data_IF_153236062348
#
_entry.id   IF_153236062348
#
_cell.length_a   1.000
_cell.length_b   1.000
_cell.length_c   1.000
_cell.angle_alpha   90.00
_cell.angle_beta   90.00
_cell.angle_gamma   90.00
#
_symmetry.space_group_name_H-M   'P 1'
#
loop_
_entity.id
_entity.type
_entity.pdbx_description
1 polymer ?
#
# COMPACT_ATOMS: atom_id res chain seq x y z
N UNK A 1 -10.48 6.47 -1.56
CA UNK A 1 -9.80 6.31 -0.45
C UNK A 1 -9.47 7.70 0.58
N UNK A 2 -9.69 7.87 1.48
CA UNK A 2 -9.70 8.56 2.52
C UNK A 2 -9.29 8.08 4.51
N UNK A 3 -8.79 8.53 4.52
CA UNK A 3 -7.73 8.53 6.16
C UNK A 3 -7.63 9.55 6.83
N UNK A 4 -7.83 9.01 8.20
CA UNK A 4 -7.76 10.12 9.57
C UNK A 4 -6.57 9.33 10.42
N UNK A 5 -5.62 10.36 11.69
CA UNK A 5 -5.32 9.84 12.07
C UNK A 5 -5.88 9.08 13.26
N UNK A 6 -6.04 8.14 14.09
CA UNK A 6 -6.35 7.66 15.44
C UNK A 6 -5.10 7.34 16.66
N UNK A 7 -5.66 8.78 17.64
CA UNK A 7 -4.44 8.99 18.79
C UNK A 7 -5.21 7.93 19.58
N UNK A 8 -4.24 6.59 20.37
CA UNK A 8 -4.56 5.60 21.33
C UNK A 8 -4.05 6.15 22.86
N UNK A 9 -3.00 7.31 22.58
CA UNK A 9 -2.63 8.14 23.85
C UNK A 9 -2.47 9.68 23.88
N UNK A 10 -2.03 10.56 24.84
CA UNK A 10 -1.64 11.50 24.91
C UNK A 10 -0.14 11.81 23.87
N UNK A 11 0.56 10.91 24.37
CA UNK A 11 1.85 11.34 24.13
C UNK A 11 2.00 10.71 22.32
N UNK A 12 1.14 10.10 21.89
CA UNK A 12 0.70 9.97 20.46
C UNK A 12 0.33 11.27 19.33
N UNK A 13 -0.40 12.06 19.89
CA UNK A 13 -1.21 13.55 20.11
C UNK A 13 0.00 14.17 19.91
N UNK A 14 0.51 14.54 21.16
CA UNK A 14 1.50 15.46 21.27
C UNK A 14 2.93 15.48 20.20
N UNK A 15 3.15 14.29 19.74
CA UNK A 15 3.77 13.54 18.70
C UNK A 15 3.58 14.30 17.33
N UNK A 16 2.17 13.81 16.91
CA UNK A 16 1.70 14.50 15.55
C UNK A 16 1.74 15.89 15.76
N UNK A 17 1.66 16.46 16.74
CA UNK A 17 1.38 18.58 16.68
C UNK A 17 2.39 18.77 16.40
N UNK A 18 3.45 17.96 16.88
CA UNK A 18 4.85 18.30 16.82
C UNK A 18 5.82 17.71 15.03
N UNK A 19 4.75 16.99 14.37
CA UNK A 19 5.29 16.34 13.43
C UNK A 19 4.59 17.32 11.72
N UNK A 20 2.77 17.47 12.25
CA UNK A 20 2.34 18.14 11.26
C UNK A 20 1.86 19.26 10.85
N UNK A 21 2.24 20.04 10.37
CA UNK A 21 1.67 21.76 10.36
C UNK A 21 0.00 21.56 9.92
N UNK A 22 -0.44 21.92 11.03
CA UNK A 22 -2.12 22.51 10.64
C UNK A 22 -2.93 21.14 11.62
N UNK A 23 -4.26 21.03 10.89
CA UNK A 23 -5.20 20.22 11.89
C UNK A 23 -4.72 18.86 11.84
N UNK A 24 -4.08 18.34 12.75
CA UNK A 24 -4.08 16.89 12.94
C UNK A 24 -5.30 16.04 13.07
N UNK A 25 -6.45 16.49 13.65
CA UNK A 25 -7.80 15.68 13.32
C UNK A 25 -8.36 15.51 11.94
N UNK A 26 -7.97 16.00 11.05
CA UNK A 26 -7.94 16.27 9.35
C UNK A 26 -8.13 14.88 8.61
N UNK A 27 -9.08 14.78 8.02
CA UNK A 27 -9.51 13.73 7.12
C UNK A 27 -8.36 14.28 5.45
N UNK A 28 -7.70 13.40 4.98
CA UNK A 28 -7.45 13.22 3.82
C UNK A 28 -7.58 12.29 2.64
N UNK A 29 -7.81 13.01 1.62
CA UNK A 29 -8.33 12.59 0.60
C UNK A 29 -6.85 11.67 -0.29
N UNK A 30 -7.32 10.51 -0.87
CA UNK A 30 -6.34 9.77 -1.58
C UNK A 30 -4.97 10.40 -2.09
N UNK A 31 -5.21 11.47 -3.13
CA UNK A 31 -4.58 12.21 -3.64
C UNK A 31 -3.73 13.17 -3.05
N UNK A 32 -4.29 13.56 -1.12
CA UNK A 32 -3.31 14.10 -0.30
C UNK A 32 -2.63 13.37 0.16
N UNK A 33 -2.71 11.71 0.40
CA UNK A 33 -1.79 10.63 0.95
C UNK A 33 -0.74 10.68 -0.13
N UNK A 34 -1.30 10.27 -1.38
CA UNK A 34 0.19 9.93 -2.40
C UNK A 34 -0.39 10.76 -3.67
N UNK A 35 0.33 11.89 -3.39
CA UNK A 35 0.06 13.26 -4.30
C UNK A 35 0.96 13.31 -5.95
N UNK A 36 1.66 12.18 -6.13
CA UNK A 36 2.48 12.33 -6.95
C UNK A 36 1.77 10.90 -8.48
N UNK A 37 1.39 12.22 -9.37
CA UNK A 37 1.01 11.71 -10.91
C UNK A 37 1.47 10.23 -11.56
N UNK A 38 2.94 10.18 -11.03
CA UNK A 38 3.95 9.05 -11.41
C UNK A 38 4.25 7.86 -10.18
N UNK A 39 3.15 7.72 -9.33
CA UNK A 39 3.32 6.80 -8.28
C UNK A 39 3.02 5.47 -9.04
N UNK A 40 3.99 4.09 -8.14
CA UNK A 40 3.84 2.67 -8.42
C UNK A 40 3.05 2.29 -6.87
N UNK A 41 2.26 1.30 -7.30
CA UNK A 41 1.59 0.78 -6.52
C UNK A 41 2.09 -0.91 -6.54
N UNK A 42 2.81 -1.69 -5.80
CA UNK A 42 3.17 -3.04 -5.91
C UNK A 42 2.40 -3.54 -4.63
N UNK A 43 1.92 -5.04 -5.17
CA UNK A 43 1.24 -6.30 -3.68
C UNK A 43 1.79 -7.36 -4.20
N UNK A 44 2.38 -7.86 -3.72
CA UNK A 44 2.79 -9.29 -3.95
C UNK A 44 1.54 -10.25 -2.65
N UNK A 45 1.12 -11.52 -3.29
CA UNK A 45 0.58 -12.26 -2.30
C UNK A 45 1.25 -13.53 -1.42
N UNK A 46 1.28 -13.01 -0.05
CA UNK A 46 1.75 -14.36 0.98
C UNK A 46 0.72 -15.40 0.85
N UNK A 47 -0.11 -14.77 1.20
CA UNK A 47 -1.21 -16.05 1.77
C UNK A 47 -2.17 -15.61 0.36
N UNK A 48 -3.16 -16.52 -0.07
CA UNK A 48 -4.36 -16.51 -0.82
C UNK A 48 -5.52 -15.36 -0.25
N UNK A 49 -5.33 -13.89 -1.09
CA UNK A 49 -6.50 -13.17 -0.95
C UNK A 49 -6.76 -12.58 -2.04
N UNK A 50 -6.44 -11.12 -2.63
CA UNK A 50 -6.63 -10.08 -3.50
C UNK A 50 -5.61 -11.09 -4.94
N UNK A 51 -4.56 -11.13 -4.09
CA UNK A 51 -3.73 -12.07 -5.10
C UNK A 51 -3.52 -13.15 -4.50
N UNK A 52 -2.94 -14.13 -5.33
CA UNK A 52 -2.48 -15.98 -4.83
C UNK A 52 -1.24 -15.28 -4.10
N UNK A 53 -1.39 -16.38 -2.86
CA UNK A 53 -0.45 -16.28 -2.18
C UNK A 53 0.86 -17.49 -3.12
N UNK A 54 1.88 -17.61 -1.95
CA UNK A 54 3.14 -17.95 -2.92
C UNK A 54 2.73 -19.24 -2.64
N UNK A 55 3.49 -20.28 -3.96
CA UNK A 55 3.02 -21.80 -4.34
C UNK A 55 4.63 -22.59 -4.29
N UNK A 56 5.04 -23.39 -3.29
CA UNK A 56 5.78 -23.45 -3.86
C UNK A 56 5.64 -25.20 -4.51
N UNK A 57 6.47 -25.45 -5.83
CA UNK A 57 6.48 -25.95 -6.90
C UNK A 57 6.91 -27.37 -6.20
N UNK A 58 6.62 -28.72 -7.14
CA UNK A 58 7.16 -29.72 -7.09
C UNK A 58 8.89 -30.12 -6.88
N UNK A 59 8.91 -28.83 -7.80
CA UNK A 59 10.88 -29.05 -8.11
C UNK A 59 11.28 -27.81 -6.93
N UNK A 60 11.12 -27.17 -6.13
CA UNK A 60 11.28 -26.46 -5.22
C UNK A 60 11.21 -25.18 -5.57
N UNK A 61 11.07 -24.91 -6.57
CA UNK A 61 10.92 -23.18 -6.84
C UNK A 61 9.70 -22.70 -6.32
N UNK A 62 9.28 -21.07 -6.36
CA UNK A 62 8.36 -20.67 -5.69
C UNK A 62 7.91 -19.78 -6.99
N UNK A 63 6.58 -19.85 -7.16
CA UNK A 63 5.41 -18.97 -7.48
C UNK A 63 5.03 -17.86 -6.95
N UNK A 64 5.09 -17.15 -7.59
CA UNK A 64 4.52 -15.59 -6.67
C UNK A 64 3.50 -15.00 -8.05
N UNK A 65 3.01 -14.08 -6.79
CA UNK A 65 1.80 -13.67 -8.11
C UNK A 65 1.69 -12.07 -7.02
N UNK A 66 1.95 -11.35 -8.03
CA UNK A 66 1.91 -9.32 -7.63
C UNK A 66 0.57 -9.22 -8.64
N UNK A 67 -0.21 -7.88 -7.96
CA UNK A 67 -0.73 -6.99 -8.68
C UNK A 67 -0.08 -5.54 -9.26
N UNK A 68 -0.01 -5.02 -9.78
CA UNK A 68 0.49 -3.81 -10.30
C UNK A 68 0.10 -2.69 -10.90
N UNK A 69 -0.09 -1.23 -10.24
CA UNK A 69 -0.84 -0.20 -10.98
C UNK A 69 0.33 0.78 -11.07
N UNK A 70 0.43 1.54 -12.20
CA UNK A 70 1.13 2.27 -12.54
C UNK A 70 0.01 3.72 -12.42
N UNK A 71 0.34 4.81 -12.26
CA UNK A 71 -0.72 5.38 -11.61
C UNK A 71 -0.25 6.74 -13.12
N UNK A 72 1.25 6.60 -13.92
CA UNK A 72 1.12 7.53 -14.54
C UNK A 72 0.19 7.44 -15.91
N UNK A 73 0.51 5.88 -16.10
CA UNK A 73 -0.01 5.18 -17.46
C UNK A 73 -1.40 5.02 -17.08
N UNK A 74 -1.82 5.14 -16.22
CA UNK A 74 -3.53 4.20 -15.51
C UNK A 74 -3.29 2.57 -15.58
N UNK A 75 -2.07 1.95 -16.18
CA UNK A 75 -2.52 0.38 -16.12
C UNK A 75 -2.40 -0.04 -15.09
N UNK A 76 -3.48 -1.27 -14.73
CA UNK A 76 -3.38 -2.31 -14.05
C UNK A 76 -3.44 -3.78 -14.05
N UNK A 77 -2.16 -4.39 -13.85
CA UNK A 77 -2.21 -5.59 -14.69
C UNK A 77 -1.48 -6.77 -13.20
N UNK A 78 -1.74 -8.03 -13.47
CA UNK A 78 -0.79 -8.74 -12.44
C UNK A 78 0.42 -9.80 -13.10
N UNK A 79 1.26 -9.83 -12.27
CA UNK A 79 2.76 -10.28 -13.16
C UNK A 79 2.85 -11.72 -12.18
N UNK A 80 2.88 -13.15 -12.54
CA UNK A 80 3.57 -14.32 -12.07
C UNK A 80 4.69 -14.10 -12.40
N UNK A 81 5.79 -14.66 -11.31
CA UNK A 81 7.23 -14.98 -11.40
C UNK A 81 7.19 -16.54 -10.97
N UNK A 82 8.21 -17.31 -11.37
CA UNK A 82 8.53 -18.27 -10.69
C UNK A 82 10.16 -18.22 -10.86
N UNK A 83 10.68 -17.98 -9.52
CA UNK A 83 12.08 -18.07 -8.97
C UNK A 83 12.44 -19.61 -8.23
#
# INVERSE_FOLDING_TARGET
FEGRLVFKNEGHRERAEQMIDGDIDRIWARDELCSSDDSMFIGSGVCTGRTKGVEILEDGRASVHSEIIDVNSGEHYYVSSVR
#
